data_IF_934208243802
#
_entry.id   IF_934208243802
#
_cell.length_a   1.000
_cell.length_b   1.000
_cell.length_c   1.000
_cell.angle_alpha   90.00
_cell.angle_beta   90.00
_cell.angle_gamma   90.00
#
_symmetry.space_group_name_H-M   'P 1'
#
loop_
_entity.id
_entity.type
_entity.pdbx_description
1 polymer ?
#
# COMPACT_ATOMS: atom_id res chain seq x y z
N UNK A 1 48.67 -15.75 -49.11
CA UNK A 1 47.17 -16.55 -48.31
C UNK A 1 47.18 -15.17 -47.36
N UNK A 2 45.82 -15.25 -47.65
CA UNK A 2 45.27 -13.61 -46.90
C UNK A 2 44.53 -14.17 -45.31
N UNK A 3 44.18 -13.17 -44.38
CA UNK A 3 43.53 -12.74 -43.44
C UNK A 3 42.20 -13.73 -43.35
N UNK A 4 42.77 -14.73 -42.14
CA UNK A 4 41.67 -15.18 -41.27
C UNK A 4 41.43 -14.80 -39.64
N UNK A 5 42.89 -14.10 -39.16
CA UNK A 5 42.85 -14.12 -37.78
C UNK A 5 42.35 -12.80 -36.78
N UNK A 6 41.92 -12.18 -37.85
CA UNK A 6 41.14 -10.80 -36.80
C UNK A 6 39.75 -10.56 -36.66
N UNK A 7 38.99 -11.42 -36.80
CA UNK A 7 37.46 -11.17 -36.91
C UNK A 7 36.50 -12.34 -35.42
N UNK A 8 37.30 -12.64 -35.28
CA UNK A 8 37.16 -13.24 -33.83
C UNK A 8 37.16 -12.83 -32.32
N UNK A 9 38.12 -11.66 -32.13
CA UNK A 9 38.09 -11.26 -31.10
C UNK A 9 37.33 -10.12 -30.96
N UNK A 10 36.73 -9.78 -31.77
CA UNK A 10 35.57 -8.14 -31.42
C UNK A 10 33.98 -8.86 -31.49
N UNK A 11 33.47 -10.56 -31.15
CA UNK A 11 32.52 -10.48 -31.11
C UNK A 11 31.82 -10.88 -29.42
N UNK A 12 32.91 -11.79 -28.88
CA UNK A 12 32.96 -12.14 -27.53
C UNK A 12 32.64 -10.96 -26.49
N UNK A 13 33.80 -9.94 -26.69
CA UNK A 13 33.40 -8.45 -25.84
C UNK A 13 32.17 -7.55 -26.17
N UNK A 14 31.71 -7.85 -26.82
CA UNK A 14 30.14 -7.12 -27.20
C UNK A 14 28.76 -8.00 -26.47
N UNK A 15 29.08 -8.93 -26.80
CA UNK A 15 28.10 -9.69 -26.27
C UNK A 15 27.85 -10.08 -24.53
N UNK A 16 29.34 -10.25 -23.97
CA UNK A 16 29.44 -10.32 -22.30
C UNK A 16 28.83 -9.01 -21.79
N UNK A 17 29.31 -7.91 -22.46
CA UNK A 17 28.74 -6.41 -21.86
C UNK A 17 27.38 -6.10 -21.74
N UNK A 18 26.74 -6.62 -22.91
CA UNK A 18 25.17 -6.51 -23.54
C UNK A 18 24.10 -7.24 -22.51
N UNK A 19 25.06 -8.64 -22.10
CA UNK A 19 24.07 -9.27 -21.09
C UNK A 19 24.16 -8.73 -19.44
N UNK A 20 25.71 -8.68 -19.00
CA UNK A 20 26.20 -8.30 -17.76
C UNK A 20 25.83 -7.18 -17.33
N UNK A 21 25.94 -6.19 -18.14
CA UNK A 21 25.32 -4.60 -17.69
C UNK A 21 23.51 -4.79 -17.66
N UNK A 22 23.15 -4.96 -18.11
CA UNK A 22 21.53 -5.63 -17.58
C UNK A 22 21.32 -6.32 -16.57
N UNK A 23 21.70 -7.44 -16.69
CA UNK A 23 21.75 -8.14 -15.43
C UNK A 23 22.26 -7.17 -13.91
N UNK A 24 23.08 -6.67 -14.07
CA UNK A 24 23.81 -6.24 -13.24
C UNK A 24 22.97 -4.64 -12.51
N UNK A 25 22.33 -3.83 -13.61
CA UNK A 25 21.76 -2.71 -13.31
C UNK A 25 20.22 -3.41 -12.65
N UNK A 26 19.77 -4.74 -13.20
CA UNK A 26 18.29 -5.15 -12.71
C UNK A 26 18.72 -5.77 -11.26
N UNK A 27 19.96 -6.45 -11.05
CA UNK A 27 20.23 -6.43 -9.62
C UNK A 27 20.40 -5.82 -8.66
N UNK A 28 21.16 -4.52 -9.54
CA UNK A 28 21.48 -3.41 -8.37
C UNK A 28 19.74 -2.61 -8.17
N UNK A 29 19.19 -2.53 -9.39
CA UNK A 29 17.25 -2.11 -8.72
C UNK A 29 16.88 -2.88 -8.03
N UNK A 30 17.02 -4.23 -8.23
CA UNK A 30 16.58 -5.07 -7.00
C UNK A 30 17.56 -5.11 -5.72
N UNK A 31 18.60 -4.43 -5.95
CA UNK A 31 19.23 -4.40 -4.21
C UNK A 31 18.32 -3.16 -3.13
N UNK A 32 17.87 -1.83 -4.57
CA UNK A 32 17.82 -0.43 -4.00
C UNK A 32 16.50 -0.71 -3.57
N UNK A 33 15.56 -2.02 -4.40
CA UNK A 33 13.84 -1.95 -3.53
C UNK A 33 13.86 -2.06 -2.27
N UNK A 34 15.39 -3.56 -1.80
CA UNK A 34 15.41 -4.15 -0.87
C UNK A 34 15.66 -2.91 0.59
N UNK A 35 16.21 -2.02 -0.30
CA UNK A 35 16.96 -0.66 1.29
C UNK A 35 16.42 0.38 1.24
N UNK A 36 15.17 0.25 0.38
CA UNK A 36 14.39 1.63 0.03
C UNK A 36 12.66 1.21 0.59
N UNK A 37 12.50 0.63 1.15
CA UNK A 37 10.70 0.00 1.45
C UNK A 37 10.47 1.46 2.58
N UNK A 38 9.59 1.81 2.12
CA UNK A 38 9.15 3.56 3.43
C UNK A 38 8.98 3.36 4.56
N UNK A 39 8.97 3.54 5.35
CA UNK A 39 9.20 4.17 6.48
C UNK A 39 7.83 3.22 7.11
N UNK A 40 7.19 2.76 7.98
CA UNK A 40 6.34 2.78 9.06
C UNK A 40 6.30 4.89 8.85
N UNK A 41 4.55 5.11 8.66
CA UNK A 41 4.93 6.60 8.88
C UNK A 41 4.84 6.88 10.38
N UNK A 42 5.29 8.22 10.87
CA UNK A 42 5.58 8.65 12.23
C UNK A 42 4.46 8.60 12.96
N UNK A 43 5.10 8.24 14.59
CA UNK A 43 3.74 8.31 15.91
C UNK A 43 3.59 7.05 16.00
N UNK A 44 3.00 6.84 17.51
CA UNK A 44 3.26 5.84 17.96
C UNK A 44 1.49 4.97 17.61
N UNK A 45 1.47 3.90 18.11
CA UNK A 45 0.55 3.20 18.19
C UNK A 45 -0.90 4.04 18.76
N UNK A 46 -1.79 3.98 18.30
CA UNK A 46 -3.21 4.84 18.41
C UNK A 46 -4.95 4.41 19.03
N UNK A 47 -4.89 4.33 20.25
CA UNK A 47 -6.73 3.87 20.38
C UNK A 47 -7.34 4.98 20.28
N UNK A 48 -8.60 4.60 18.95
CA UNK A 48 -8.87 5.66 18.89
C UNK A 48 -10.37 4.95 19.13
N UNK A 49 -11.30 6.08 20.26
CA UNK A 49 -12.70 5.68 20.21
C UNK A 49 -13.30 5.51 18.65
N UNK A 50 -14.65 4.72 18.63
CA UNK A 50 -14.96 4.40 17.19
C UNK A 50 -15.95 6.10 16.94
N UNK A 51 -16.66 7.00 17.76
CA UNK A 51 -16.98 8.40 17.36
C UNK A 51 -15.74 9.03 16.72
N UNK A 52 -13.93 8.71 17.22
CA UNK A 52 -13.04 9.78 16.74
C UNK A 52 -12.73 8.87 15.19
N UNK A 53 -13.53 7.64 14.69
CA UNK A 53 -12.98 7.09 13.41
C UNK A 53 -14.25 7.63 12.61
N UNK A 54 -15.13 8.34 12.80
CA UNK A 54 -16.30 8.42 11.77
C UNK A 54 -16.13 10.38 11.31
N UNK A 55 -16.23 10.23 9.94
CA UNK A 55 -16.01 11.56 9.44
C UNK A 55 -15.19 10.81 7.76
N UNK A 56 -14.54 12.32 7.30
CA UNK A 56 -13.49 11.89 5.97
C UNK A 56 -12.38 11.73 6.62
N UNK A 57 -11.61 10.83 6.14
CA UNK A 57 -10.17 10.34 5.78
C UNK A 57 -9.70 10.38 4.37
N UNK A 58 -8.57 11.42 4.12
CA UNK A 58 -7.86 11.55 2.91
C UNK A 58 -6.62 11.24 2.94
N UNK A 59 -6.42 10.30 1.45
CA UNK A 59 -5.05 10.18 1.21
C UNK A 59 -4.19 11.49 0.52
N UNK A 60 -2.92 11.46 0.50
CA UNK A 60 -2.43 12.59 -0.21
C UNK A 60 -2.80 12.53 -1.68
N UNK A 61 -2.92 11.63 -2.25
CA UNK A 61 -3.37 11.74 -4.01
C UNK A 61 -4.81 12.47 -4.03
N UNK A 62 -5.69 12.87 -3.01
CA UNK A 62 -7.05 13.01 -3.27
C UNK A 62 -7.97 11.63 -3.35
N UNK A 63 -7.79 10.67 -2.49
CA UNK A 63 -8.47 9.47 -2.73
C UNK A 63 -9.21 9.85 -0.66
N UNK A 64 -10.65 8.88 -0.88
CA UNK A 64 -11.33 9.57 0.31
C UNK A 64 -11.84 8.61 0.75
N UNK A 65 -12.41 8.47 2.18
CA UNK A 65 -13.25 7.78 2.66
C UNK A 65 -13.88 8.31 3.62
N UNK A 66 -15.65 8.11 3.74
CA UNK A 66 -16.18 8.83 4.97
C UNK A 66 -16.44 7.76 5.44
N UNK A 67 -16.45 7.79 6.81
CA UNK A 67 -17.19 6.35 7.91
C UNK A 67 -18.13 7.21 8.55
N UNK A 68 -19.44 6.65 8.34
CA UNK A 68 -20.57 7.15 8.51
C UNK A 68 -21.04 6.33 10.25
N UNK A 69 -22.10 7.03 11.19
CA UNK A 69 -21.82 6.83 12.55
C UNK A 69 -22.68 4.92 12.98
N UNK A 70 -23.15 4.76 11.53
CA UNK A 70 -24.11 3.37 11.54
C UNK A 70 -22.96 2.32 10.63
N UNK A 71 -22.58 2.82 10.96
CA UNK A 71 -21.30 1.18 10.63
C UNK A 71 -20.92 1.42 8.82
N UNK A 72 -21.58 2.27 7.87
CA UNK A 72 -21.70 2.35 6.36
C UNK A 72 -20.33 3.67 6.06
N UNK A 73 -20.04 3.21 5.08
CA UNK A 73 -18.93 4.25 4.28
C UNK A 73 -19.01 4.21 2.90
N UNK A 74 -18.80 5.92 2.48
CA UNK A 74 -18.60 5.79 0.88
C UNK A 74 -17.20 6.08 0.53
N UNK A 75 -16.21 5.44 -0.51
CA UNK A 75 -14.93 5.79 -0.59
C UNK A 75 -15.69 5.86 -2.25
N UNK A 76 -14.17 7.15 -2.94
CA UNK A 76 -13.56 7.59 -3.97
C UNK A 76 -12.25 7.75 -3.83
N UNK A 77 -11.74 6.51 -4.80
CA UNK A 77 -10.50 5.92 -5.36
C UNK A 77 -9.65 6.27 -4.08
N UNK A 78 -9.79 5.46 -3.16
CA UNK A 78 -9.18 5.69 -1.73
C UNK A 78 -8.10 3.94 -1.37
N UNK A 79 -6.87 5.07 -1.17
CA UNK A 79 -5.82 3.81 -1.25
C UNK A 79 -5.77 3.07 -0.12
N UNK A 80 -5.28 1.16 -0.27
CA UNK A 80 -5.57 0.46 0.56
C UNK A 80 -4.86 -1.02 0.19
N UNK A 81 -4.95 -1.67 0.92
CA UNK A 81 -4.46 -3.17 1.07
C UNK A 81 -5.63 -4.11 0.63
N UNK A 82 -6.49 -4.51 -0.22
CA UNK A 82 -7.39 -5.05 -0.53
C UNK A 82 -7.16 -6.89 -0.69
N UNK A 83 -8.04 -7.34 -0.15
CA UNK A 83 -8.27 -8.92 -0.76
C UNK A 83 -9.47 -9.14 -0.74
N UNK A 84 -9.80 -9.94 -1.50
CA UNK A 84 -11.31 -11.01 -2.02
C UNK A 84 -11.03 -12.34 -1.24
N UNK A 85 -11.63 -12.79 -0.28
CA UNK A 85 -11.62 -13.61 0.38
C UNK A 85 -12.29 -15.21 -0.52
N UNK A 86 -13.18 -14.70 -1.47
CA UNK A 86 -13.55 -15.42 -2.55
C UNK A 86 -13.05 -16.17 -3.53
N UNK A 87 -12.16 -14.97 -4.52
CA UNK A 87 -11.52 -15.38 -5.24
C UNK A 87 -10.15 -15.53 -5.29
N UNK A 88 -9.30 -14.85 -3.78
CA UNK A 88 -7.92 -15.24 -3.34
C UNK A 88 -7.12 -13.76 -3.83
N UNK A 89 -7.59 -13.03 -4.70
CA UNK A 89 -6.54 -11.55 -5.15
C UNK A 89 -6.72 -11.19 -4.19
N UNK A 90 -5.46 -9.84 -4.11
CA UNK A 90 -5.29 -9.20 -3.05
C UNK A 90 -4.51 -7.84 -3.83
N UNK A 91 -4.45 -6.59 -3.50
CA UNK A 91 -3.62 -5.83 -4.17
C UNK A 91 -2.39 -5.79 -4.32
N UNK A 92 -2.18 -5.57 -5.81
CA UNK A 92 -0.80 -6.27 -6.50
C UNK A 92 -0.84 -7.53 -7.43
N UNK A 93 -1.70 -8.24 -6.59
CA UNK A 93 -2.46 -9.79 -7.49
C UNK A 93 -3.71 -9.81 -7.63
N UNK A 94 -4.48 -9.11 -8.65
CA UNK A 94 -5.42 -9.14 -9.30
C UNK A 94 -6.42 -8.26 -8.85
N UNK A 95 -6.44 -7.51 -7.94
CA UNK A 95 -7.35 -5.87 -7.34
C UNK A 95 -6.17 -4.69 -7.26
N UNK A 96 -7.22 -3.80 -7.61
CA UNK A 96 -6.25 -2.77 -7.40
C UNK A 96 -5.98 -1.81 -5.90
N UNK A 97 -4.66 -1.47 -6.10
CA UNK A 97 -4.54 -0.62 -4.93
C UNK A 97 -5.39 0.72 -4.42
N UNK A 98 -6.21 1.07 -5.14
CA UNK A 98 -7.16 2.35 -4.59
C UNK A 98 -8.53 1.57 -5.09
N UNK A 99 -9.87 1.83 -4.47
CA UNK A 99 -10.88 1.35 -4.50
C UNK A 99 -11.73 2.82 -4.27
N UNK A 100 -13.31 2.38 -5.13
CA UNK A 100 -14.32 3.79 -5.22
C UNK A 100 -15.87 2.76 -4.97
N UNK A 101 -16.50 3.03 -3.86
CA UNK A 101 -17.18 1.94 -3.67
C UNK A 101 -18.25 2.25 -2.23
N UNK A 102 -19.21 1.58 -1.56
CA UNK A 102 -19.74 1.89 -0.85
C UNK A 102 -19.65 0.34 -0.02
N UNK A 103 -19.95 0.52 1.73
CA UNK A 103 -19.65 -0.60 2.64
C UNK A 103 -19.95 -0.93 3.83
N UNK A 104 -19.59 -2.01 4.54
CA UNK A 104 -19.57 -1.60 6.09
C UNK A 104 -18.38 -1.32 6.25
N UNK A 105 -18.03 -0.81 7.54
CA UNK A 105 -17.08 -0.59 8.61
C UNK A 105 -17.45 -1.00 10.38
N UNK A 106 -16.05 -1.51 10.57
CA UNK A 106 -16.14 -1.61 11.94
C UNK A 106 -14.49 -1.93 12.43
N UNK A 107 -14.44 -1.76 14.04
CA UNK A 107 -13.23 -1.29 14.50
C UNK A 107 -12.98 -2.23 15.66
N UNK A 108 -11.65 -2.68 15.83
CA UNK A 108 -11.38 -3.51 16.70
C UNK A 108 -9.95 -2.75 17.72
N UNK A 109 -9.91 -3.36 18.98
CA UNK A 109 -8.47 -2.87 19.15
C UNK A 109 -7.32 -4.08 19.29
N UNK A 110 -6.57 -4.44 18.63
CA UNK A 110 -5.52 -5.04 18.36
C UNK A 110 -4.50 -5.03 19.74
N UNK A 111 -4.30 -6.05 20.44
CA UNK A 111 -3.37 -5.84 21.60
C UNK A 111 -2.01 -6.47 21.40
N UNK A 112 -1.75 -6.63 20.41
CA UNK A 112 -0.17 -6.91 20.02
C UNK A 112 0.24 -6.78 19.12
N UNK A 113 1.65 -6.04 18.81
CA UNK A 113 2.93 -6.04 19.88
C UNK A 113 2.38 -4.85 20.55
N UNK A 114 1.12 -3.93 19.74
CA UNK A 114 0.95 -2.71 20.86
C UNK A 114 -0.54 -2.64 20.88
N UNK A 115 -1.32 -1.95 22.04
CA UNK A 115 -2.62 -1.57 21.76
C UNK A 115 -3.09 -0.38 21.03
N UNK A 116 -3.79 -0.70 19.63
CA UNK A 116 -3.88 -0.14 18.37
C UNK A 116 -5.41 -0.25 17.67
N UNK A 117 -5.93 0.77 17.31
CA UNK A 117 -7.04 0.62 16.95
C UNK A 117 -7.09 0.21 15.24
N UNK A 118 -7.68 -1.17 14.46
CA UNK A 118 -8.09 -1.59 13.48
C UNK A 118 -9.36 -1.09 12.93
N UNK A 119 -9.05 -0.72 11.63
CA UNK A 119 -10.12 -0.24 10.82
C UNK A 119 -10.83 -1.35 10.21
N UNK A 120 -11.59 -1.93 9.62
CA UNK A 120 -11.76 -2.92 8.87
C UNK A 120 -13.08 -2.08 8.06
N UNK A 121 -12.84 -2.55 6.42
CA UNK A 121 -13.96 -1.94 5.42
C UNK A 121 -14.30 -3.16 4.85
N UNK A 122 -15.42 -3.40 4.63
CA UNK A 122 -15.88 -4.27 3.37
C UNK A 122 -16.78 -3.93 2.11
N UNK A 123 -16.43 -4.09 1.07
CA UNK A 123 -17.03 -3.11 -0.23
C UNK A 123 -18.27 -4.11 -0.48
N UNK A 124 -19.52 -3.36 -0.89
CA UNK A 124 -20.45 -4.04 -1.59
C UNK A 124 -20.84 -3.24 -3.11
N UNK A 125 -21.48 -4.02 -3.83
CA UNK A 125 -21.36 -5.46 -3.91
C UNK A 125 -20.42 -6.41 -3.77
N UNK A 126 -19.96 -7.27 -3.04
CA UNK A 126 -18.70 -7.90 -2.65
C UNK A 126 -18.18 -7.95 -1.89
N UNK A 127 -17.18 -9.36 -1.59
CA UNK A 127 -16.26 -9.74 -0.73
C UNK A 127 -14.90 -9.10 -0.33
N UNK A 128 -14.67 -7.79 -1.10
CA UNK A 128 -13.57 -6.99 -1.18
C UNK A 128 -13.69 -6.71 0.37
N UNK A 129 -12.53 -6.69 0.90
CA UNK A 129 -12.43 -5.77 2.41
C UNK A 129 -10.96 -5.70 2.59
N UNK A 130 -10.90 -4.58 3.47
CA UNK A 130 -9.52 -3.75 3.73
C UNK A 130 -9.38 -3.58 5.21
N UNK A 131 -7.70 -3.24 5.51
CA UNK A 131 -7.52 -3.30 6.69
C UNK A 131 -6.67 -1.92 6.47
N UNK A 132 -6.86 -0.80 7.75
CA UNK A 132 -6.15 -0.04 8.35
C UNK A 132 -6.20 0.00 10.08
N UNK A 133 -4.45 0.35 10.10
CA UNK A 133 -4.43 0.99 11.69
C UNK A 133 -4.15 2.14 12.35
N UNK A 134 -4.46 2.72 13.39
CA UNK A 134 -4.49 4.08 13.54
C UNK A 134 -3.07 4.40 14.07
N UNK A 135 -2.69 5.39 13.80
CA UNK A 135 -1.25 6.00 14.68
C UNK A 135 -1.46 7.61 14.86
N UNK A 136 -0.30 7.97 15.73
CA UNK A 136 -0.51 9.33 15.64
C UNK A 136 -0.82 9.71 17.12
N UNK A 137 -1.44 11.14 16.89
CA UNK A 137 -2.08 11.41 18.44
C UNK A 137 -3.66 11.66 18.14
N UNK A 138 -4.38 11.81 19.30
CA UNK A 138 -5.85 12.33 19.16
C UNK A 138 -6.29 13.57 18.37
N UNK A 139 -4.81 14.27 18.23
CA UNK A 139 -5.29 16.06 17.73
C UNK A 139 -4.84 15.33 16.39
N UNK A 140 -4.01 14.87 15.63
CA UNK A 140 -3.57 14.61 14.30
C UNK A 140 -3.36 12.83 13.85
N UNK A 141 -5.09 12.72 13.95
CA UNK A 141 -4.81 10.98 14.08
C UNK A 141 -4.38 10.46 12.80
N UNK A 142 -3.66 9.46 12.18
CA UNK A 142 -3.72 8.75 10.99
C UNK A 142 -3.99 7.63 10.85
N UNK A 143 -4.19 7.11 9.76
CA UNK A 143 -4.91 5.70 9.91
C UNK A 143 -3.74 4.98 8.26
N UNK A 144 -3.70 3.82 8.63
CA UNK A 144 -2.54 3.28 7.28
C UNK A 144 -2.38 1.99 7.55
N UNK A 145 -1.78 1.62 6.20
CA UNK A 145 -1.47 0.09 5.99
C UNK A 145 -0.53 0.18 4.91
N UNK A 146 0.70 -0.65 4.56
CA UNK A 146 1.28 -1.52 3.42
C UNK A 146 0.14 -1.81 2.40
N UNK A 147 1.08 -1.71 1.22
CA UNK A 147 -0.40 -1.75 -0.11
C UNK A 147 0.53 -3.01 -0.86
N UNK A 148 -0.07 -4.18 -0.90
CA UNK A 148 0.15 -5.08 -1.72
C UNK A 148 1.56 -6.05 -0.94
N UNK A 149 2.48 -6.35 -1.54
CA UNK A 149 3.50 -6.89 -0.57
C UNK A 149 4.55 -6.10 -0.19
N UNK A 150 4.96 -5.64 1.36
CA UNK A 150 5.43 -4.72 1.95
C UNK A 150 6.85 -4.93 1.48
N UNK A 151 7.66 -5.64 0.54
CA UNK A 151 9.04 -5.46 0.26
C UNK A 151 8.87 -4.20 -1.19
N UNK A 152 7.55 -4.48 -1.42
CA UNK A 152 7.09 -3.21 -2.66
C UNK A 152 7.26 -1.72 -2.34
N UNK A 153 7.08 -1.56 -0.98
CA UNK A 153 7.24 -0.60 -0.67
C UNK A 153 5.49 0.54 -0.57
N UNK A 154 5.14 -0.39 -1.36
CA UNK A 154 3.06 0.83 -1.17
C UNK A 154 2.79 1.35 0.20
N UNK A 155 2.63 2.37 0.50
CA UNK A 155 1.87 2.81 1.61
C UNK A 155 0.48 3.71 1.13
N UNK A 156 -0.44 3.01 2.20
CA UNK A 156 -1.75 4.24 2.28
C UNK A 156 -1.68 4.74 3.30
N UNK A 157 -1.62 6.00 3.44
CA UNK A 157 -1.86 6.66 4.59
C UNK A 157 -3.10 7.52 4.44
N UNK A 158 -3.53 7.66 5.69
CA UNK A 158 -5.04 8.11 5.40
C UNK A 158 -4.82 9.31 6.40
N UNK A 159 -4.96 10.46 6.14
CA UNK A 159 -5.29 12.16 7.06
C UNK A 159 -6.66 12.37 7.73
N UNK A 160 -6.71 12.22 8.98
CA UNK A 160 -8.56 12.91 9.22
C UNK A 160 -8.99 14.55 8.38
N UNK A 161 -9.47 14.21 7.16
CA UNK A 161 -10.16 15.70 6.93
C UNK A 161 -10.38 16.40 8.13
N UNK A 162 -9.92 17.66 8.04
CA UNK A 162 -10.52 18.81 8.73
C UNK A 162 -11.91 18.76 8.33
N UNK A 163 -12.93 19.23 9.37
CA UNK A 163 -14.40 19.10 9.22
C UNK A 163 -14.29 21.00 9.04
N UNK A 164 -14.61 21.17 7.44
CA UNK A 164 -15.18 21.99 6.80
C UNK A 164 -16.49 22.37 7.19
N UNK A 165 -16.48 23.43 8.36
CA UNK A 165 -17.84 23.90 8.79
C UNK A 165 -18.41 24.71 7.49
#
# INVERSE_FOLDING_TARGET
>A
MSNRAAVLLGLFTGAVLVVLVPVGLFALVILLRLVNVPPEPDGPPLVLPYSRLQGTWQDEEGGRIVLAADGTFTATTICGDYSDDVTGDSSGFGLPATMTGTGTWESDVYTEPDRVTGLFTEFAPGHVSGQLTARGTAESPLLWTFVGDPDSGGLCVLKKADARP
#
